data_IF_269987977794
#
_entry.id   IF_269987977794
#
_cell.length_a   1.000
_cell.length_b   1.000
_cell.length_c   1.000
_cell.angle_alpha   90.00
_cell.angle_beta   90.00
_cell.angle_gamma   90.00
#
_symmetry.space_group_name_H-M   'P 1'
#
loop_
_entity.id
_entity.type
_entity.pdbx_description
1 polymer ?
#
# COMPACT_ATOMS: atom_id res chain seq x y z
N UNK A 1 9.21 -19.42 -12.81
CA UNK A 1 9.34 -18.12 -13.27
C UNK A 1 7.96 -16.92 -12.97
N UNK A 2 7.95 -16.38 -11.71
CA UNK A 2 6.89 -14.97 -11.99
C UNK A 2 7.24 -13.93 -13.38
N UNK A 3 6.67 -14.14 -14.12
CA UNK A 3 6.37 -13.20 -15.36
C UNK A 3 7.16 -11.94 -15.07
N UNK A 4 8.14 -11.27 -15.40
CA UNK A 4 8.81 -9.71 -15.27
C UNK A 4 7.69 -9.02 -14.52
N UNK A 5 6.78 -9.29 -15.21
CA UNK A 5 5.39 -8.13 -15.19
C UNK A 5 4.93 -8.33 -14.08
N UNK A 6 4.92 -9.61 -13.27
CA UNK A 6 4.26 -10.00 -11.62
C UNK A 6 5.65 -8.95 -10.93
N UNK A 7 6.66 -9.47 -11.05
CA UNK A 7 7.43 -8.92 -10.30
C UNK A 7 7.50 -7.15 -10.23
N UNK A 8 7.15 -6.55 -11.66
CA UNK A 8 7.22 -4.72 -11.78
C UNK A 8 5.86 -4.59 -11.10
N UNK A 9 4.68 -4.88 -11.55
CA UNK A 9 3.08 -5.17 -10.36
C UNK A 9 3.55 -5.36 -8.67
N UNK A 10 4.33 -5.94 -8.39
CA UNK A 10 4.51 -6.49 -6.95
C UNK A 10 5.12 -5.10 -6.37
N UNK A 11 6.24 -4.44 -6.69
CA UNK A 11 6.84 -3.29 -6.36
C UNK A 11 6.31 -1.86 -6.86
N UNK A 12 5.37 -2.33 -7.66
CA UNK A 12 4.54 -0.77 -7.51
C UNK A 12 3.29 -0.74 -6.46
N UNK A 13 2.91 -2.30 -6.48
CA UNK A 13 1.76 -2.19 -5.21
C UNK A 13 2.61 -1.35 -3.73
N UNK A 14 3.36 -1.92 -3.64
CA UNK A 14 4.56 -1.76 -2.55
C UNK A 14 4.92 -0.19 -2.35
N UNK A 15 5.02 0.43 -3.28
CA UNK A 15 5.25 1.92 -3.63
C UNK A 15 4.27 2.37 -3.02
N UNK A 16 2.85 2.54 -4.06
CA UNK A 16 1.63 2.57 -3.64
C UNK A 16 0.83 2.31 -2.80
N UNK A 17 1.19 1.54 -1.69
CA UNK A 17 0.69 1.36 -0.22
C UNK A 17 1.49 2.05 0.54
N UNK A 18 2.80 1.84 0.42
CA UNK A 18 4.13 2.66 1.57
C UNK A 18 3.00 4.01 1.73
N UNK A 19 2.95 4.88 0.01
CA UNK A 19 2.45 6.00 -0.08
C UNK A 19 1.17 6.34 0.77
N UNK A 20 0.41 5.67 0.23
CA UNK A 20 -0.77 5.91 1.13
C UNK A 20 -1.31 5.84 2.46
N UNK A 21 -0.10 4.80 3.24
CA UNK A 21 0.02 5.26 4.43
C UNK A 21 0.83 6.25 5.18
N UNK A 22 1.65 6.34 4.45
CA UNK A 22 2.24 7.65 4.62
C UNK A 22 1.57 8.84 4.47
N UNK A 23 0.22 9.11 3.45
CA UNK A 23 -0.30 10.00 3.30
C UNK A 23 -1.44 10.16 4.58
N UNK A 24 -1.94 8.43 4.68
CA UNK A 24 -2.84 9.13 5.98
C UNK A 24 -2.26 8.41 7.31
N UNK A 25 -1.13 8.47 7.41
CA UNK A 25 -0.60 9.47 9.04
C UNK A 25 -0.29 10.55 9.18
N UNK A 26 -0.04 11.20 8.49
CA UNK A 26 0.15 12.69 7.75
C UNK A 26 -1.59 13.40 8.15
N UNK A 27 -2.58 12.21 7.30
CA UNK A 27 -3.84 12.91 7.50
C UNK A 27 -4.69 13.07 9.18
N UNK A 28 -4.14 12.05 9.93
CA UNK A 28 -4.67 12.06 11.20
C UNK A 28 -4.62 13.27 11.68
N UNK A 29 -3.58 13.90 11.76
CA UNK A 29 -3.18 15.34 12.39
C UNK A 29 -3.72 16.36 11.53
N UNK A 30 -4.33 16.31 10.05
CA UNK A 30 -4.63 17.77 9.44
C UNK A 30 -5.97 17.40 9.02
N UNK A 31 -7.07 16.44 8.96
CA UNK A 31 -8.00 16.01 8.81
C UNK A 31 -8.78 15.78 9.80
N UNK A 32 -10.01 16.47 10.28
CA UNK A 32 -11.45 16.11 10.69
C UNK A 32 -11.93 14.67 10.88
N UNK A 33 -11.89 14.44 9.59
CA UNK A 33 -12.51 12.90 9.21
C UNK A 33 -11.32 11.83 9.56
N UNK A 34 -11.12 11.65 10.73
CA UNK A 34 -10.40 10.55 11.07
C UNK A 34 -10.17 9.10 10.68
N UNK A 35 -12.08 8.55 10.43
CA UNK A 35 -12.79 7.07 10.44
C UNK A 35 -11.78 7.27 8.37
N UNK A 36 -11.88 8.06 7.73
CA UNK A 36 -11.63 8.11 6.10
C UNK A 36 -9.86 8.02 6.14
N UNK A 37 -9.28 8.49 7.11
CA UNK A 37 -8.21 8.72 7.10
C UNK A 37 -7.34 6.95 7.63
N UNK A 38 -8.04 6.40 8.53
CA UNK A 38 -8.31 4.88 8.71
C UNK A 38 -8.54 4.17 7.46
N UNK A 39 -9.60 4.46 7.26
CA UNK A 39 -9.62 3.68 5.77
C UNK A 39 -8.40 3.96 4.57
N UNK A 40 -7.55 4.90 4.71
CA UNK A 40 -6.64 5.24 3.57
C UNK A 40 -5.56 4.59 4.24
N UNK A 41 -5.03 4.38 5.40
CA UNK A 41 -4.00 3.73 5.69
C UNK A 41 -4.29 1.95 5.74
N UNK A 42 -5.93 1.83 5.99
CA UNK A 42 -5.88 0.40 5.98
C UNK A 42 -5.91 -0.34 4.16
N UNK A 43 -6.42 0.74 3.69
CA UNK A 43 -6.17 0.33 1.97
C UNK A 43 -4.71 0.51 1.62
N UNK A 44 -3.76 1.14 1.99
CA UNK A 44 -2.58 1.04 1.39
C UNK A 44 -1.92 0.11 1.99
N UNK A 45 -2.33 -0.77 3.34
CA UNK A 45 -1.65 -1.74 3.93
C UNK A 45 -1.89 -2.95 3.31
N UNK A 46 -3.26 -3.23 2.81
CA UNK A 46 -3.75 -3.95 2.16
C UNK A 46 -2.64 -4.27 -0.08
N UNK A 47 -2.56 -3.21 -0.34
CA UNK A 47 -2.11 -2.65 -1.50
C UNK A 47 -0.55 -3.30 -0.84
N UNK A 48 -0.27 -3.13 -0.15
CA UNK A 48 1.44 -3.11 0.69
C UNK A 48 1.25 -4.85 0.81
N UNK A 49 0.53 -5.35 1.53
CA UNK A 49 0.84 -7.00 1.43
C UNK A 49 0.33 -7.74 0.26
N UNK A 50 -0.53 -7.20 -0.59
CA UNK A 50 -0.47 -7.84 -1.86
C UNK A 50 1.03 -7.78 -2.67
N UNK A 51 1.12 -6.64 -2.81
CA UNK A 51 2.81 -6.70 -3.34
C UNK A 51 3.74 -7.40 -2.28
N UNK A 52 3.68 -7.47 -1.37
CA UNK A 52 4.47 -8.76 -0.47
C UNK A 52 4.25 -10.04 -1.19
N UNK A 53 3.09 -10.22 -1.20
CA UNK A 53 2.82 -12.13 -1.63
C UNK A 53 2.59 -11.96 -3.21
N UNK A 54 2.77 -11.05 -3.92
CA UNK A 54 3.16 -11.30 -5.33
C UNK A 54 4.97 -11.19 -5.30
N UNK A 55 5.56 -10.70 -4.31
CA UNK A 55 7.09 -10.79 -4.78
C UNK A 55 7.43 -12.40 -3.99
N UNK A 56 6.93 -13.14 -3.22
CA UNK A 56 6.84 -14.45 -2.42
C UNK A 56 6.90 -15.09 -3.79
N UNK A 57 7.40 -15.22 -5.11
CA UNK A 57 8.15 -16.64 -5.92
C UNK A 57 9.41 -16.41 -6.06
N UNK A 58 10.55 -16.85 -4.82
CA UNK A 58 11.92 -16.76 -4.85
C UNK A 58 11.82 -17.94 -3.84
#
# INVERSE_FOLDING_TARGET
MASKRLAAIADDFRKVGTTAMGAALIGVFLSNHQILTVYTFMSGAILWLIGICLTRED
#
